data_IF_290008580815
#
_entry.id   IF_290008580815
#
_cell.length_a   1.000
_cell.length_b   1.000
_cell.length_c   1.000
_cell.angle_alpha   90.00
_cell.angle_beta   90.00
_cell.angle_gamma   90.00
#
_symmetry.space_group_name_H-M   'P 1'
#
loop_
_entity.id
_entity.type
_entity.pdbx_description
1 polymer ?
#
# COMPACT_ATOMS: atom_id res chain seq x y z
N UNK A 1 -12.85 -22.49 -18.29
CA UNK A 1 -11.42 -22.33 -17.95
C UNK A 1 -10.61 -21.12 -18.32
N UNK A 2 -10.98 -20.57 -18.99
CA UNK A 2 -10.08 -19.30 -19.92
C UNK A 2 -10.16 -18.23 -19.29
N UNK A 3 -11.31 -17.57 -18.55
CA UNK A 3 -11.90 -16.58 -17.90
C UNK A 3 -11.44 -16.63 -16.60
N UNK A 4 -10.72 -16.45 -15.66
CA UNK A 4 -10.42 -16.37 -14.11
C UNK A 4 -8.82 -15.66 -14.58
N UNK A 5 -8.19 -16.41 -15.26
CA UNK A 5 -6.54 -15.70 -15.34
C UNK A 5 -6.57 -14.01 -15.76
N UNK A 6 -7.77 -13.56 -16.25
CA UNK A 6 -7.34 -12.27 -16.92
C UNK A 6 -8.72 -11.50 -15.84
N UNK A 7 -9.06 -11.97 -14.75
CA UNK A 7 -9.65 -11.49 -13.73
C UNK A 7 -9.06 -10.82 -12.79
N UNK A 8 -7.98 -12.18 -12.30
CA UNK A 8 -6.86 -11.80 -10.92
C UNK A 8 -5.34 -10.93 -11.87
N UNK A 9 -5.54 -10.38 -13.27
CA UNK A 9 -4.31 -9.82 -13.43
C UNK A 9 -5.19 -8.23 -13.23
N UNK A 10 -6.79 -7.88 -13.68
CA UNK A 10 -7.44 -6.62 -13.82
C UNK A 10 -7.70 -6.12 -12.19
N UNK A 11 -7.21 -6.80 -11.04
CA UNK A 11 -7.37 -6.71 -9.59
C UNK A 11 -6.54 -5.99 -9.23
N UNK A 12 -5.22 -6.52 -9.64
CA UNK A 12 -3.56 -6.16 -9.24
C UNK A 12 -3.27 -4.96 -10.38
N UNK A 13 -3.61 -4.43 -10.84
CA UNK A 13 -3.97 -3.25 -11.54
C UNK A 13 -4.45 -2.25 -11.24
N UNK A 14 -5.38 -2.43 -10.23
CA UNK A 14 -6.19 -0.91 -10.14
C UNK A 14 -5.79 -0.65 -8.45
N UNK A 15 -4.92 -1.11 -7.75
CA UNK A 15 -4.36 -0.53 -6.56
C UNK A 15 -2.88 0.12 -6.94
N UNK A 16 -2.79 -0.08 -8.50
CA UNK A 16 -1.53 0.54 -9.20
C UNK A 16 -2.40 2.44 -9.91
N UNK A 17 -3.31 1.45 -10.88
CA UNK A 17 -4.45 2.86 -11.36
C UNK A 17 -5.00 3.75 -10.81
N UNK A 18 -5.72 3.74 -9.61
CA UNK A 18 -6.30 4.39 -8.56
C UNK A 18 -5.60 5.89 -8.29
N UNK A 19 -4.15 5.92 -9.07
CA UNK A 19 -3.36 7.29 -9.08
C UNK A 19 -4.21 7.94 -10.59
N UNK A 20 -4.27 7.26 -11.73
CA UNK A 20 -4.19 7.09 -13.15
C UNK A 20 -5.59 7.74 -13.72
N UNK A 21 -6.73 7.61 -12.68
CA UNK A 21 -7.86 7.77 -13.30
C UNK A 21 -9.02 8.96 -13.15
N UNK A 22 -7.97 9.97 -13.42
CA UNK A 22 -8.84 11.21 -13.56
C UNK A 22 -8.58 12.23 -14.31
N UNK A 23 -7.85 12.10 -15.52
CA UNK A 23 -8.15 12.54 -17.08
C UNK A 23 -8.63 12.54 -18.41
N UNK A 24 -10.08 12.98 -18.46
CA UNK A 24 -10.48 12.55 -19.97
C UNK A 24 -11.60 12.95 -19.58
N UNK A 25 -11.95 14.26 -20.28
CA UNK A 25 -12.44 14.96 -21.01
C UNK A 25 -12.69 16.74 -20.57
N UNK A 26 -12.06 17.68 -21.35
CA UNK A 26 -12.26 18.82 -22.14
C UNK A 26 -12.00 18.96 -23.20
N UNK A 27 -11.92 18.72 -24.28
CA UNK A 27 -11.46 19.47 -25.23
C UNK A 27 -12.54 20.77 -26.01
N UNK A 28 -12.10 21.87 -25.75
CA UNK A 28 -12.18 22.56 -26.84
C UNK A 28 -11.60 24.12 -27.20
N UNK A 29 -11.57 23.91 -28.61
CA UNK A 29 -11.37 24.94 -29.02
C UNK A 29 -9.72 26.08 -29.73
N UNK A 30 -9.22 25.62 -30.71
CA UNK A 30 -8.16 26.64 -31.56
C UNK A 30 -8.59 28.19 -31.71
N UNK A 31 -7.53 28.99 -31.86
CA UNK A 31 -7.06 28.87 -33.52
C UNK A 31 -6.02 29.51 -33.71
N UNK A 32 -5.65 28.33 -34.62
CA UNK A 32 -4.33 28.97 -35.78
C UNK A 32 -3.73 30.00 -35.81
N UNK A 33 -2.26 29.73 -36.87
CA UNK A 33 -1.44 30.70 -37.49
C UNK A 33 -0.32 30.09 -38.03
N UNK A 34 0.27 29.65 -38.93
CA UNK A 34 0.96 29.64 -39.92
C UNK A 34 2.78 29.16 -39.51
N UNK A 35 3.11 28.72 -39.92
CA UNK A 35 4.09 28.26 -41.39
C UNK A 35 5.22 28.23 -41.53
N UNK A 36 6.14 27.21 -41.86
CA UNK A 36 6.42 27.49 -42.91
C UNK A 36 7.77 26.00 -42.82
N UNK A 37 7.94 25.63 -44.05
CA UNK A 37 8.72 24.08 -44.20
C UNK A 37 10.15 24.08 -44.86
N UNK A 38 10.43 22.90 -45.04
CA UNK A 38 11.47 22.88 -45.59
C UNK A 38 12.15 21.66 -44.84
N UNK A 39 12.09 20.56 -45.22
CA UNK A 39 12.60 19.44 -46.68
C UNK A 39 14.46 19.03 -46.31
N UNK A 40 14.07 17.34 -46.72
CA UNK A 40 15.13 16.78 -46.77
C UNK A 40 15.93 16.21 -45.11
N UNK A 41 15.94 14.86 -45.87
CA UNK A 41 16.17 13.61 -46.28
C UNK A 41 17.35 12.90 -46.22
N UNK A 42 17.11 11.36 -45.99
CA UNK A 42 18.07 10.58 -46.90
C UNK A 42 18.12 9.20 -45.33
N UNK A 43 17.18 8.30 -46.59
CA UNK A 43 17.50 6.71 -46.18
C UNK A 43 18.88 5.87 -45.93
N UNK A 44 18.83 5.58 -45.32
CA UNK A 44 19.70 4.02 -45.23
C UNK A 44 19.57 2.97 -44.34
N UNK A 45 19.22 1.80 -44.86
CA UNK A 45 18.78 0.35 -45.28
C UNK A 45 19.65 -0.82 -44.39
N UNK A 46 19.13 -1.52 -43.88
CA UNK A 46 20.11 -3.13 -43.43
C UNK A 46 20.51 -3.19 -42.04
N UNK A 47 20.27 -4.27 -41.95
CA UNK A 47 19.92 -5.68 -42.00
C UNK A 47 19.63 -6.44 -41.08
N UNK A 48 19.01 -7.52 -40.49
CA UNK A 48 18.99 -8.69 -39.35
C UNK A 48 19.92 -9.53 -39.66
N UNK A 49 20.35 -10.11 -38.72
CA UNK A 49 19.97 -11.83 -39.11
C UNK A 49 19.62 -12.51 -38.07
N UNK A 50 18.57 -13.35 -37.99
CA UNK A 50 17.70 -14.13 -37.18
C UNK A 50 18.09 -15.32 -36.62
N UNK A 51 18.51 -16.72 -36.34
CA UNK A 51 18.43 -16.96 -34.76
C UNK A 51 18.95 -18.02 -35.07
N UNK A 52 20.15 -18.25 -33.32
CA UNK A 52 20.32 -19.59 -33.51
C UNK A 52 20.30 -20.38 -32.46
N UNK A 53 19.64 -21.84 -32.42
CA UNK A 53 19.00 -22.82 -31.93
C UNK A 53 20.38 -23.13 -31.32
N UNK A 54 20.45 -23.58 -29.45
CA UNK A 54 21.15 -24.39 -28.89
C UNK A 54 20.53 -25.09 -27.63
N UNK A 55 19.82 -25.75 -27.58
CA UNK A 55 19.70 -26.73 -26.72
C UNK A 55 19.82 -26.82 -24.90
N UNK A 56 18.67 -28.02 -24.65
CA UNK A 56 18.76 -27.99 -23.10
C UNK A 56 19.71 -29.33 -23.06
N UNK A 57 19.68 -29.14 -21.82
CA UNK A 57 20.34 -30.26 -20.93
C UNK A 57 19.41 -30.74 -20.09
N UNK A 58 18.64 -32.84 -20.40
CA UNK A 58 17.50 -33.45 -19.33
C UNK A 58 18.81 -33.52 -17.99
N UNK A 59 17.63 -33.46 -17.26
CA UNK A 59 18.03 -34.38 -15.79
C UNK A 59 17.76 -35.78 -15.87
N UNK A 60 18.57 -36.46 -15.02
CA UNK A 60 18.02 -38.19 -15.03
C UNK A 60 17.50 -38.31 -13.88
N UNK A 61 16.17 -38.65 -13.86
CA UNK A 61 15.59 -39.39 -12.53
C UNK A 61 16.43 -40.60 -11.72
N UNK A 62 16.29 -40.89 -10.63
CA UNK A 62 16.96 -42.13 -10.19
C UNK A 62 15.75 -42.28 -8.52
N UNK A 63 15.29 -43.20 -8.74
CA UNK A 63 14.53 -43.94 -7.71
C UNK A 63 15.05 -44.33 -6.75
N UNK A 64 14.37 -44.65 -5.27
CA UNK A 64 14.61 -45.76 -4.69
C UNK A 64 13.48 -45.14 -2.92
N UNK A 65 12.48 -46.25 -3.17
CA UNK A 65 11.54 -46.76 -2.04
C UNK A 65 12.13 -48.11 -1.45
N UNK A 66 11.65 -48.14 -0.34
CA UNK A 66 11.37 -47.92 0.98
C UNK A 66 12.22 -49.10 2.05
N UNK A 67 12.45 -48.41 3.27
CA UNK A 67 12.44 -49.44 4.35
C UNK A 67 11.69 -49.27 5.78
N UNK A 68 10.19 -49.87 5.59
CA UNK A 68 9.92 -50.34 7.21
C UNK A 68 10.35 -50.63 8.64
N UNK A 69 10.44 -49.82 9.82
CA UNK A 69 9.96 -51.11 10.90
C UNK A 69 9.89 -50.02 11.73
N UNK A 70 8.82 -50.76 12.80
CA UNK A 70 8.27 -51.40 13.76
C UNK A 70 8.38 -50.17 14.92
N UNK A 71 7.09 -50.19 15.36
CA UNK A 71 6.50 -50.25 17.08
C UNK A 71 6.86 -50.77 17.79
N UNK A 72 7.07 -50.45 19.23
CA UNK A 72 6.15 -51.05 20.60
C UNK A 72 5.73 -50.15 21.06
N UNK A 73 4.08 -50.18 21.42
CA UNK A 73 2.91 -50.36 22.53
C UNK A 73 3.38 -49.59 23.17
N UNK A 74 2.36 -48.92 23.91
CA UNK A 74 1.76 -48.30 25.32
C UNK A 74 2.04 -49.17 26.53
N UNK A 75 1.58 -49.03 27.80
CA UNK A 75 0.58 -49.01 28.61
C UNK A 75 -0.22 -48.30 29.15
N UNK A 76 -1.34 -48.60 29.39
CA UNK A 76 -2.49 -47.70 29.76
C UNK A 76 -3.05 -47.38 31.22
N UNK A 77 -3.42 -46.04 31.77
CA UNK A 77 -3.94 -45.75 32.89
C UNK A 77 -3.98 -45.53 33.98
N UNK A 78 -4.13 -44.95 34.76
CA UNK A 78 -5.55 -45.03 35.19
C UNK A 78 -6.79 -43.59 35.64
N UNK A 79 -7.45 -43.71 35.10
CA UNK A 79 -8.95 -42.74 35.22
C UNK A 79 -8.96 -41.62 36.80
N UNK A 80 -9.07 -40.34 36.66
CA UNK A 80 -9.57 -39.74 37.89
C UNK A 80 -10.71 -39.25 37.42
N UNK A 81 -11.79 -38.95 38.12
CA UNK A 81 -13.30 -38.60 38.14
C UNK A 81 -13.41 -37.66 37.88
N UNK A 82 -14.57 -37.69 37.25
CA UNK A 82 -15.66 -36.87 36.48
C UNK A 82 -16.19 -35.45 37.37
N UNK A 83 -15.62 -34.49 36.76
CA UNK A 83 -16.08 -32.65 36.47
C UNK A 83 -17.47 -32.98 35.86
N UNK A 84 -18.80 -33.02 36.87
CA UNK A 84 -19.63 -32.32 36.68
C UNK A 84 -20.49 -31.80 35.38
N UNK A 85 -20.72 -31.95 33.90
CA UNK A 85 -20.71 -30.26 33.39
C UNK A 85 -22.48 -29.94 33.47
N UNK A 86 -22.40 -29.01 34.02
CA UNK A 86 -23.74 -28.12 34.62
C UNK A 86 -24.07 -27.88 32.91
N UNK A 87 -25.48 -28.02 33.07
CA UNK A 87 -26.16 -28.01 31.54
C UNK A 87 -26.72 -26.18 31.75
N UNK A 88 -25.58 -25.72 30.28
CA UNK A 88 -25.98 -24.70 29.94
C UNK A 88 -27.63 -24.53 29.95
N UNK A 89 -27.69 -23.39 30.22
CA UNK A 89 -29.48 -22.83 30.02
C UNK A 89 -29.57 -22.95 28.46
N UNK A 90 -30.60 -22.94 28.31
CA UNK A 90 -31.28 -23.26 26.60
C UNK A 90 -31.49 -22.04 26.32
N UNK A 91 -30.30 -22.28 25.04
CA UNK A 91 -29.96 -20.96 24.47
C UNK A 91 -31.33 -20.72 23.50
N UNK A 92 -31.94 -19.56 23.50
CA UNK A 92 -33.46 -19.18 23.11
C UNK A 92 -33.01 -19.10 21.61
N UNK A 93 -33.75 -19.84 20.97
CA UNK A 93 -33.80 -19.77 19.31
C UNK A 93 -33.51 -18.51 19.19
N UNK A 94 -32.35 -18.32 18.52
CA UNK A 94 -31.77 -17.28 18.14
C UNK A 94 -32.85 -16.71 16.23
N UNK A 95 -33.24 -15.71 16.37
CA UNK A 95 -34.48 -15.17 15.57
C UNK A 95 -33.74 -14.98 14.40
N UNK A 96 -33.70 -16.20 13.30
CA UNK A 96 -32.41 -16.61 12.07
C UNK A 96 -33.18 -16.12 10.96
N UNK A 97 -34.55 -15.91 10.77
CA UNK A 97 -35.84 -15.76 9.80
C UNK A 97 -35.19 -13.99 9.51
N UNK A 98 -34.86 -13.90 7.84
CA UNK A 98 -34.38 -12.95 7.70
C UNK A 98 -35.06 -12.03 6.01
N UNK A 99 -36.35 -11.35 6.32
CA UNK A 99 -36.84 -10.66 5.32
C UNK A 99 -36.49 -10.17 3.81
N UNK A 100 -35.35 -9.89 3.86
CA UNK A 100 -34.77 -8.66 3.26
C UNK A 100 -33.15 -8.89 3.20
N UNK A 101 -32.82 -8.25 2.41
CA UNK A 101 -31.02 -8.07 1.78
C UNK A 101 -30.81 -6.72 2.77
N UNK A 102 -31.74 -5.47 3.02
CA UNK A 102 -31.43 -4.89 3.79
C UNK A 102 -31.04 -5.20 5.21
N UNK A 103 -32.06 -6.17 5.87
CA UNK A 103 -32.14 -6.71 7.34
C UNK A 103 -30.62 -7.73 7.31
N UNK A 104 -30.71 -8.61 6.43
CA UNK A 104 -29.29 -9.18 6.27
C UNK A 104 -27.97 -8.73 6.49
N UNK A 105 -27.65 -7.16 5.61
CA UNK A 105 -26.95 -5.98 5.67
C UNK A 105 -26.51 -6.10 7.37
N UNK A 106 -27.96 -5.26 7.55
CA UNK A 106 -27.81 -4.75 9.64
C UNK A 106 -27.24 -5.90 9.86
N UNK A 107 -28.01 -7.18 9.98
CA UNK A 107 -27.51 -8.40 11.03
C UNK A 107 -25.53 -9.02 10.61
N UNK A 108 -24.80 -8.97 9.57
CA UNK A 108 -23.82 -8.85 9.52
C UNK A 108 -22.67 -7.73 9.68
N UNK A 109 -23.52 -6.73 9.51
CA UNK A 109 -22.75 -5.43 10.14
C UNK A 109 -22.84 -5.36 11.61
N UNK A 110 -23.52 -5.83 12.23
CA UNK A 110 -23.71 -6.44 13.78
C UNK A 110 -22.67 -7.39 14.09
N UNK A 111 -22.96 -8.41 13.55
CA UNK A 111 -21.43 -9.85 13.57
C UNK A 111 -20.08 -9.24 13.58
N UNK A 112 -20.10 -7.97 12.33
CA UNK A 112 -19.10 -8.11 12.39
C UNK A 112 -18.09 -7.08 13.39
N UNK A 113 -19.36 -6.02 13.53
CA UNK A 113 -18.56 -5.10 14.72
C UNK A 113 -18.45 -5.86 15.81
N UNK A 114 -19.10 -6.92 16.42
CA UNK A 114 -18.83 -7.65 17.40
C UNK A 114 -17.74 -8.68 17.57
N UNK A 115 -17.33 -9.16 16.27
CA UNK A 115 -16.32 -9.54 15.92
C UNK A 115 -16.90 -10.96 16.16
N UNK A 116 -17.97 -11.69 15.87
CA UNK A 116 -18.76 -12.92 16.06
C UNK A 116 -19.04 -13.82 14.84
N UNK A 117 -19.78 -14.55 14.74
CA UNK A 117 -19.66 -15.48 13.78
C UNK A 117 -21.77 -15.01 13.52
N UNK A 118 -22.04 -14.91 12.34
CA UNK A 118 -23.25 -14.58 11.93
C UNK A 118 -23.98 -16.19 12.43
N UNK A 119 -25.06 -16.31 12.71
CA UNK A 119 -26.19 -17.66 12.75
C UNK A 119 -26.72 -17.88 11.03
N UNK A 120 -26.56 -19.50 10.72
CA UNK A 120 -27.38 -19.69 9.84
C UNK A 120 -28.63 -18.65 9.87
N UNK A 121 -29.29 -17.96 8.62
CA UNK A 121 -30.12 -17.13 8.65
C UNK A 121 -31.27 -18.25 7.25
N UNK A 122 -32.21 -18.17 7.52
CA UNK A 122 -33.42 -18.38 7.25
C UNK A 122 -33.68 -17.46 6.23
N UNK A 123 -33.71 -17.50 4.95
CA UNK A 123 -33.75 -16.58 3.97
C UNK A 123 -35.10 -16.85 3.05
N UNK A 124 -35.68 -17.84 2.95
CA UNK A 124 -36.74 -18.08 2.14
C UNK A 124 -37.52 -16.93 2.01
N UNK A 125 -37.43 -16.13 2.35
CA UNK A 125 -38.28 -14.83 2.22
C UNK A 125 -37.52 -13.93 1.22
N UNK A 126 -35.94 -13.88 0.83
CA UNK A 126 -35.45 -13.20 0.10
C UNK A 126 -35.91 -14.01 -1.10
N UNK A 127 -36.78 -12.92 -2.41
CA UNK A 127 -36.94 -13.14 -3.50
C UNK A 127 -36.36 -12.56 -4.47
N UNK A 128 -36.09 -13.08 -5.56
CA UNK A 128 -35.56 -12.24 -6.73
C UNK A 128 -34.31 -11.80 -7.08
N UNK A 129 -33.42 -13.22 -6.19
CA UNK A 129 -31.83 -12.85 -6.64
C UNK A 129 -31.55 -14.40 -6.87
N UNK A 130 -30.89 -14.20 -7.57
CA UNK A 130 -30.74 -15.58 -8.59
C UNK A 130 -29.37 -16.05 -8.06
N UNK A 131 -28.62 -15.34 -7.38
CA UNK A 131 -27.26 -15.80 -7.15
C UNK A 131 -27.26 -15.36 -5.83
N UNK A 132 -28.16 -15.96 -4.33
CA UNK A 132 -27.61 -15.07 -3.09
C UNK A 132 -26.91 -14.75 -2.67
N UNK A 133 -25.65 -15.83 -2.31
CA UNK A 133 -24.33 -16.01 -2.13
C UNK A 133 -23.43 -14.84 -2.34
N UNK A 134 -23.64 -14.43 -3.65
CA UNK A 134 -22.93 -13.71 -4.66
C UNK A 134 -23.79 -12.31 -4.18
N UNK A 135 -24.94 -12.32 -4.22
CA UNK A 135 -25.26 -10.57 -3.47
C UNK A 135 -24.80 -10.81 -1.93
N UNK A 136 -24.69 -11.34 -0.78
CA UNK A 136 -23.96 -11.48 0.37
C UNK A 136 -22.37 -11.19 0.25
N UNK A 137 -21.78 -11.65 -0.79
CA UNK A 137 -20.46 -11.31 -1.04
C UNK A 137 -20.39 -9.50 -1.26
N UNK A 138 -21.38 -9.32 -2.03
CA UNK A 138 -21.85 -7.47 -2.59
C UNK A 138 -21.92 -6.72 -1.38
N UNK A 139 -22.72 -7.35 -0.41
CA UNK A 139 -23.28 -6.69 0.90
C UNK A 139 -22.04 -6.56 1.74
N UNK A 140 -21.28 -7.63 1.87
CA UNK A 140 -20.19 -7.53 2.81
C UNK A 140 -18.91 -6.22 2.46
N UNK A 141 -18.77 -6.38 0.78
CA UNK A 141 -17.89 -5.51 0.78
C UNK A 141 -18.62 -3.98 0.64
N UNK A 142 -19.54 -3.89 0.51
CA UNK A 142 -20.27 -2.55 0.77
C UNK A 142 -20.25 -2.11 2.69
N UNK A 143 -20.55 -2.92 3.11
CA UNK A 143 -20.12 -2.85 4.97
C UNK A 143 -18.66 -2.74 4.73
N UNK A 144 -18.01 -3.03 4.51
CA UNK A 144 -16.49 -2.74 4.47
C UNK A 144 -16.28 -1.37 3.89
N UNK A 145 -16.72 -0.99 2.44
CA UNK A 145 -16.64 0.58 2.40
C UNK A 145 -17.31 1.66 3.02
N UNK A 146 -18.51 1.15 3.17
CA UNK A 146 -18.78 2.39 4.50
C UNK A 146 -18.68 2.71 5.72
N UNK A 147 -17.62 0.94 6.12
CA UNK A 147 -17.43 0.95 7.87
C UNK A 147 -15.71 1.36 7.73
N UNK A 148 -14.94 1.91 7.37
CA UNK A 148 -13.38 1.42 6.74
C UNK A 148 -12.89 0.86 8.74
N UNK A 149 -13.63 1.19 9.59
CA UNK A 149 -12.81 0.76 10.95
C UNK A 149 -13.38 -1.02 11.28
N UNK A 150 -14.19 -1.60 10.32
CA UNK A 150 -14.23 -2.85 10.74
C UNK A 150 -13.65 -3.71 9.34
N UNK A 151 -12.44 -3.24 8.79
CA UNK A 151 -11.58 -3.95 7.54
C UNK A 151 -11.15 -4.90 8.46
N UNK A 152 -11.04 -5.50 9.68
CA UNK A 152 -10.40 -6.56 10.05
C UNK A 152 -11.41 -8.18 10.25
N UNK A 153 -12.64 -7.87 9.39
CA UNK A 153 -13.03 -8.86 8.73
C UNK A 153 -12.77 -8.83 7.41
N UNK A 154 -11.36 -9.42 7.29
CA UNK A 154 -10.82 -9.52 5.92
C UNK A 154 -11.33 -10.33 4.41
N UNK A 155 -12.44 -11.71 5.33
CA UNK A 155 -13.21 -12.48 4.31
C UNK A 155 -14.55 -12.72 4.89
N UNK A 156 -15.49 -13.30 4.10
CA UNK A 156 -16.71 -13.79 4.14
C UNK A 156 -17.08 -14.86 2.66
N UNK A 157 -17.27 -15.91 3.46
CA UNK A 157 -18.30 -17.35 2.78
C UNK A 157 -19.15 -17.15 2.93
N UNK A 158 -20.29 -17.65 2.02
CA UNK A 158 -21.33 -17.69 1.73
C UNK A 158 -21.96 -19.26 1.21
N UNK A 159 -22.86 -19.49 2.00
CA UNK A 159 -23.31 -20.53 0.62
C UNK A 159 -24.63 -21.17 1.73
N UNK A 160 -25.52 -21.61 0.85
CA UNK A 160 -26.99 -22.37 1.01
C UNK A 160 -26.67 -23.68 1.24
N UNK A 161 -26.62 -24.65 2.64
CA UNK A 161 -26.64 -25.38 3.22
C UNK A 161 -27.31 -26.37 2.64
N UNK A 162 -27.32 -28.12 3.07
CA UNK A 162 -28.33 -29.01 2.80
C UNK A 162 -29.83 -28.58 3.66
N UNK A 163 -29.78 -27.69 4.54
CA UNK A 163 -31.38 -27.36 5.65
C UNK A 163 -31.54 -26.57 4.81
N UNK A 164 -31.09 -25.60 3.75
CA UNK A 164 -32.04 -24.73 3.23
C UNK A 164 -31.58 -23.18 3.99
N UNK A 165 -30.89 -23.32 4.84
CA UNK A 165 -30.52 -22.29 5.48
C UNK A 165 -29.28 -21.39 4.73
N UNK A 166 -28.99 -20.01 4.70
CA UNK A 166 -27.81 -18.98 4.14
C UNK A 166 -26.55 -19.40 5.21
N UNK A 167 -25.70 -20.19 5.03
CA UNK A 167 -24.54 -20.06 6.40
C UNK A 167 -23.29 -18.99 5.77
N UNK A 168 -22.84 -18.22 6.32
CA UNK A 168 -21.88 -17.71 6.39
C UNK A 168 -21.05 -17.56 7.46
N UNK A 169 -19.38 -17.43 6.87
CA UNK A 169 -18.46 -17.40 7.63
C UNK A 169 -17.55 -16.08 7.77
N UNK A 170 -17.13 -15.55 8.62
CA UNK A 170 -16.65 -14.67 8.78
C UNK A 170 -14.55 -14.67 9.13
N UNK A 171 -13.95 -14.60 8.13
CA UNK A 171 -12.50 -14.22 8.99
C UNK A 171 -11.60 -12.98 9.46
N UNK A 172 -11.64 -13.13 10.97
CA UNK A 172 -11.04 -11.68 11.45
C UNK A 172 -10.00 -11.95 11.53
N UNK A 173 -9.16 -10.55 11.47
CA UNK A 173 -7.65 -10.47 11.69
C UNK A 173 -7.54 -11.54 13.07
N UNK A 174 -6.43 -11.58 13.20
CA UNK A 174 -5.54 -12.45 14.72
C UNK A 174 -5.56 -11.49 15.48
N UNK A 175 -5.75 -10.37 15.68
CA UNK A 175 -5.07 -8.67 16.51
C UNK A 175 -6.71 -8.45 17.13
N UNK A 176 -7.44 -9.17 16.25
CA UNK A 176 -8.82 -8.79 16.97
C UNK A 176 -9.41 -9.70 17.66
N UNK A 177 -9.44 -10.93 17.12
CA UNK A 177 -9.78 -12.18 18.14
C UNK A 177 -8.68 -12.77 19.21
N UNK A 178 -7.79 -12.30 19.24
CA UNK A 178 -6.54 -12.99 20.04
C UNK A 178 -6.35 -14.19 19.57
N UNK A 179 -6.36 -15.11 18.10
CA UNK A 179 -5.99 -16.54 17.88
C UNK A 179 -5.15 -16.25 16.90
N UNK A 180 -3.70 -16.05 18.02
CA UNK A 180 -2.35 -16.29 17.56
C UNK A 180 -1.80 -17.76 17.48
N UNK A 181 -0.87 -18.01 16.26
CA UNK A 181 -0.47 -19.52 16.39
C UNK A 181 0.37 -19.40 17.51
N UNK A 182 0.70 -20.57 18.04
CA UNK A 182 1.92 -20.79 18.90
C UNK A 182 2.82 -20.96 18.17
N UNK A 183 4.32 -20.79 18.46
CA UNK A 183 5.48 -20.47 18.34
C UNK A 183 6.04 -19.51 17.14
N UNK A 184 5.01 -18.11 17.54
CA UNK A 184 5.06 -17.27 16.53
C UNK A 184 6.80 -16.53 16.89
N UNK A 185 7.15 -17.23 15.61
CA UNK A 185 8.78 -16.19 15.25
C UNK A 185 8.83 -15.07 14.04
N UNK A 186 8.55 -13.80 14.41
CA UNK A 186 8.09 -12.42 14.13
C UNK A 186 8.35 -11.14 14.73
N UNK A 187 7.90 -9.79 14.57
CA UNK A 187 8.26 -8.65 15.16
C UNK A 187 6.67 -8.54 15.53
N UNK A 188 6.90 -8.08 17.31
CA UNK A 188 6.04 -7.75 17.75
C UNK A 188 5.55 -5.73 17.22
N UNK A 189 4.02 -5.76 17.08
CA UNK A 189 3.84 -4.62 16.76
C UNK A 189 2.76 -3.91 17.30
N UNK A 190 2.57 -3.18 18.25
CA UNK A 190 2.02 -2.14 19.02
C UNK A 190 1.88 -1.21 18.14
N UNK A 191 2.60 -0.49 17.91
CA UNK A 191 2.02 0.76 17.01
C UNK A 191 2.67 0.78 16.01
N UNK A 192 2.14 2.07 14.98
CA UNK A 192 2.15 2.66 13.78
C UNK A 192 4.14 2.79 13.14
N UNK A 193 4.48 3.53 14.46
CA UNK A 193 6.18 3.26 14.02
C UNK A 193 6.73 1.96 14.56
N UNK A 194 6.17 0.89 15.11
CA UNK A 194 6.88 -0.26 15.41
C UNK A 194 6.29 -1.03 13.68
N UNK A 195 5.38 -0.90 13.43
CA UNK A 195 5.32 -1.36 11.89
C UNK A 195 6.49 -1.11 10.72
N UNK A 196 6.12 0.59 10.81
CA UNK A 196 7.30 1.08 10.17
C UNK A 196 9.08 0.37 10.08
N UNK A 197 9.41 0.76 11.15
CA UNK A 197 10.52 -0.12 12.01
C UNK A 197 10.70 -1.53 11.60
N UNK A 198 9.91 -2.38 11.83
CA UNK A 198 9.79 -3.59 11.64
C UNK A 198 9.87 -3.94 9.77
N UNK A 199 9.70 -3.19 8.97
CA UNK A 199 9.43 -3.05 7.89
C UNK A 199 10.42 -2.52 7.00
N UNK A 200 11.35 -1.46 7.90
CA UNK A 200 12.60 -0.79 7.16
C UNK A 200 13.61 -1.96 7.93
N UNK A 201 13.82 -2.76 8.52
CA UNK A 201 14.57 -3.93 8.99
C UNK A 201 14.42 -5.33 8.20
N UNK A 202 13.08 -5.32 7.88
CA UNK A 202 12.91 -6.49 7.00
C UNK A 202 13.06 -6.16 5.59
N UNK A 203 13.47 -5.55 5.26
CA UNK A 203 13.14 -4.66 3.80
C UNK A 203 14.20 -5.50 3.09
N UNK A 204 15.82 -5.49 3.80
CA UNK A 204 17.46 -6.29 3.14
C UNK A 204 16.86 -7.81 2.82
N UNK A 205 16.05 -8.34 3.83
CA UNK A 205 16.24 -9.98 4.07
C UNK A 205 15.24 -10.68 3.94
N UNK A 206 14.11 -9.92 3.75
CA UNK A 206 13.21 -10.90 3.52
C UNK A 206 11.88 -10.34 3.03
N UNK A 207 11.14 -11.11 2.06
CA UNK A 207 9.92 -10.87 1.04
C UNK A 207 9.09 -10.59 1.75
N UNK A 208 8.37 -11.81 2.70
CA UNK A 208 7.14 -11.16 3.79
C UNK A 208 7.85 -11.18 4.88
N UNK A 209 7.76 -10.41 6.01
CA UNK A 209 8.33 -10.37 7.18
C UNK A 209 6.89 -10.58 8.24
N UNK A 210 6.81 -11.32 8.75
CA UNK A 210 6.03 -11.85 9.86
C UNK A 210 5.95 -10.78 10.94
N UNK A 211 4.82 -10.78 10.81
CA UNK A 211 4.49 -9.48 12.20
C UNK A 211 2.95 -10.20 12.78
N UNK A 212 2.98 -9.77 14.72
CA UNK A 212 2.11 -9.92 15.17
C UNK A 212 1.90 -8.81 15.77
N UNK A 213 0.36 -7.79 15.82
CA UNK A 213 0.44 -7.13 16.05
C UNK A 213 -1.10 -7.01 17.44
N UNK A 214 -0.35 -6.42 18.51
CA UNK A 214 -0.43 -6.77 19.47
C UNK A 214 -1.64 -5.51 20.35
N UNK A 215 -1.51 -4.02 18.80
CA UNK A 215 -2.43 -3.51 19.73
C UNK A 215 -4.08 -3.55 18.82
N UNK A 216 -5.56 -4.12 19.39
CA UNK A 216 -6.43 -4.27 18.63
C UNK A 216 -6.51 -2.56 18.18
N UNK A 217 -5.93 -1.77 18.45
CA UNK A 217 -6.97 -0.48 18.16
C UNK A 217 -6.65 0.64 16.68
N UNK A 218 -5.93 -0.08 16.36
CA UNK A 218 -4.51 0.04 14.98
C UNK A 218 -5.14 -0.21 13.71
N UNK A 219 -5.78 0.55 13.13
CA UNK A 219 -6.82 0.52 11.72
C UNK A 219 -5.76 0.02 10.59
N UNK A 220 -6.77 -0.85 9.75
CA UNK A 220 -6.09 -1.33 8.84
C UNK A 220 -5.59 0.21 7.69
N UNK A 221 -6.45 1.23 7.39
CA UNK A 221 -6.30 2.06 6.34
C UNK A 221 -4.76 3.10 7.11
N UNK A 222 -4.79 3.26 8.46
CA UNK A 222 -3.64 3.92 8.79
C UNK A 222 -2.40 2.78 8.62
N UNK A 223 -2.30 2.02 8.47
CA UNK A 223 -1.26 0.91 9.18
C UNK A 223 -0.99 0.77 7.56
N UNK A 224 -1.63 0.88 6.38
CA UNK A 224 -1.53 0.14 5.04
C UNK A 224 -0.44 2.10 4.93
N UNK A 225 -1.67 3.45 5.05
CA UNK A 225 -0.59 4.16 5.09
C UNK A 225 1.04 4.67 5.76
N UNK A 226 1.06 4.11 6.78
CA UNK A 226 2.32 4.30 7.44
C UNK A 226 3.01 3.04 6.62
N UNK A 227 2.66 2.25 6.15
CA UNK A 227 3.82 0.89 4.67
C UNK A 227 4.05 1.79 3.85
N UNK A 228 3.17 2.93 3.09
CA UNK A 228 3.36 3.41 1.97
C UNK A 228 5.01 4.43 2.35
N UNK A 229 4.67 5.00 3.65
CA UNK A 229 6.39 5.93 3.94
C UNK A 229 7.51 4.69 3.88
N UNK A 230 7.42 3.55 3.14
CA UNK A 230 8.57 2.43 3.66
C UNK A 230 9.06 2.43 1.64
N UNK A 231 10.26 2.36 1.68
CA UNK A 231 10.78 1.37 0.34
C UNK A 231 10.56 2.71 -0.80
N UNK A 232 10.55 3.54 -0.63
CA UNK A 232 11.15 4.94 -1.81
C UNK A 232 10.66 4.46 -2.81
N UNK A 233 9.59 4.58 -3.66
CA UNK A 233 8.60 3.75 -4.57
C UNK A 233 9.28 2.55 -4.53
N UNK A 234 10.58 2.15 -4.54
CA UNK A 234 11.00 0.73 -5.34
C UNK A 234 10.24 -0.51 -4.59
N UNK A 235 10.11 -0.56 -3.37
CA UNK A 235 9.65 -1.56 -2.52
C UNK A 235 8.57 -0.89 -2.37
N UNK A 236 7.12 -1.55 -2.73
CA UNK A 236 5.90 -1.37 -2.11
C UNK A 236 5.39 -2.34 -0.61
N UNK A 237 5.01 -1.81 0.25
CA UNK A 237 5.14 -2.52 1.87
C UNK A 237 3.66 -2.59 1.84
N UNK A 238 2.63 -3.62 2.57
CA UNK A 238 1.50 -3.73 2.40
C UNK A 238 1.59 -4.82 3.48
N UNK A 239 0.58 -4.66 4.18
CA UNK A 239 0.08 -5.75 5.03
C UNK A 239 -0.28 -7.15 4.04
N UNK A 240 -0.56 -8.56 4.69
CA UNK A 240 -0.82 -9.39 4.28
C UNK A 240 -2.42 -9.57 4.71
N UNK A 241 -3.26 -10.19 3.71
CA UNK A 241 -4.75 -10.06 3.87
C UNK A 241 -5.24 -10.03 5.51
N UNK A 242 -4.62 -11.42 5.60
CA UNK A 242 -4.81 -11.57 7.62
C UNK A 242 -4.47 -10.93 8.61
N UNK A 243 -3.12 -9.85 7.91
CA UNK A 243 -2.42 -8.93 8.87
C UNK A 243 -1.60 -9.37 9.68
N UNK A 244 -0.67 -11.16 9.46
CA UNK A 244 -0.12 -11.81 10.01
C UNK A 244 1.42 -11.69 9.74
N UNK A 245 1.87 -10.50 8.15
CA UNK A 245 3.31 -10.34 7.72
C UNK A 245 2.69 -9.13 6.74
N UNK A 246 3.78 -8.20 7.02
CA UNK A 246 3.81 -7.18 5.61
C UNK A 246 4.85 -7.62 4.54
N UNK A 247 3.98 -7.44 3.15
CA UNK A 247 4.60 -8.15 1.92
C UNK A 247 5.41 -7.03 1.50
N UNK A 248 6.42 -7.28 0.52
CA UNK A 248 7.66 -6.55 -0.24
C UNK A 248 7.32 -6.62 -1.25
N UNK A 249 7.31 -6.21 -2.07
CA UNK A 249 7.06 -6.51 -3.63
C UNK A 249 7.90 -5.20 -4.10
N UNK A 250 9.05 -5.52 -5.09
CA UNK A 250 9.18 -5.06 -6.17
C UNK A 250 8.48 -3.98 -7.16
N UNK A 251 8.51 -2.73 -7.36
CA UNK A 251 7.76 -2.07 -8.25
C UNK A 251 8.86 -1.86 -9.65
N UNK A 252 8.20 -0.47 -10.71
CA UNK A 252 8.90 -0.21 -11.80
C UNK A 252 9.22 -2.08 -12.52
N UNK A 253 8.81 -2.37 -12.65
CA UNK A 253 9.26 -3.51 -13.29
C UNK A 253 10.50 -4.66 -12.70
N UNK A 254 11.13 -3.91 -11.79
CA UNK A 254 12.13 -4.16 -11.28
C UNK A 254 12.20 -5.51 -10.42
N UNK A 255 13.43 -6.33 -10.43
CA UNK A 255 13.53 -7.61 -9.42
C UNK A 255 13.71 -7.22 -7.87
N UNK A 256 13.79 -7.80 -6.89
CA UNK A 256 13.90 -7.35 -5.56
C UNK A 256 15.39 -6.87 -5.25
N UNK A 257 16.37 -7.43 -6.52
CA UNK A 257 17.86 -7.02 -5.91
C UNK A 257 18.27 -5.86 -6.82
N UNK A 258 17.64 -5.62 -7.75
CA UNK A 258 17.85 -4.01 -8.56
C UNK A 258 17.04 -3.24 -7.66
N UNK A 259 16.18 -3.97 -7.06
CA UNK A 259 14.73 -2.51 -6.14
C UNK A 259 15.98 -2.23 -4.59
N UNK A 260 16.60 -3.27 -4.13
CA UNK A 260 17.49 -3.17 -3.53
C UNK A 260 18.95 -1.77 -3.43
N UNK A 261 19.34 -2.44 -4.94
CA UNK A 261 20.39 -1.42 -5.41
C UNK A 261 20.08 -0.25 -5.53
N UNK A 262 18.70 0.27 -6.04
CA UNK A 262 18.34 1.67 -6.68
C UNK A 262 18.13 2.48 -5.11
N UNK A 263 17.72 1.61 -4.08
CA UNK A 263 17.79 2.24 -2.73
C UNK A 263 19.14 3.22 -2.05
N UNK A 264 19.96 1.54 -2.19
CA UNK A 264 21.62 2.30 -2.04
C UNK A 264 21.93 3.27 -2.54
N UNK A 265 21.33 3.14 -3.57
CA UNK A 265 22.07 4.56 -4.70
C UNK A 265 21.29 5.60 -3.95
N UNK A 266 20.67 5.53 -3.91
CA UNK A 266 19.87 6.92 -3.60
C UNK A 266 19.62 7.23 -2.14
N UNK A 267 20.18 7.01 -1.30
CA UNK A 267 20.93 6.70 -0.34
C UNK A 267 22.38 7.79 0.03
N UNK A 268 22.87 7.21 -1.01
CA UNK A 268 24.06 7.28 -1.51
C UNK A 268 24.40 8.78 -1.92
N UNK A 269 23.25 9.50 -3.22
CA UNK A 269 23.07 10.22 -3.81
C UNK A 269 22.77 11.38 -2.76
N UNK A 270 21.77 10.81 -1.67
CA UNK A 270 21.23 12.07 -0.84
C UNK A 270 22.32 12.49 0.21
N UNK A 271 22.69 11.51 0.99
CA UNK A 271 24.21 11.71 1.56
C UNK A 271 25.23 12.72 1.14
N UNK A 272 25.47 12.54 -0.17
CA UNK A 272 26.39 13.21 -1.04
C UNK A 272 25.59 14.86 -1.22
N UNK A 273 24.58 14.78 -1.46
CA UNK A 273 23.73 16.11 -1.90
C UNK A 273 23.87 16.67 -0.83
N UNK A 274 23.36 16.28 0.54
CA UNK A 274 23.50 16.51 1.60
C UNK A 274 24.99 17.45 1.97
N UNK A 275 25.77 16.83 1.96
CA UNK A 275 27.26 16.97 2.49
C UNK A 275 27.51 18.03 1.65
N UNK A 276 27.17 18.40 0.44
CA UNK A 276 27.60 19.25 -0.64
C UNK A 276 26.52 21.23 -0.24
N UNK A 277 25.53 20.48 -0.15
CA UNK A 277 24.53 21.78 0.33
C UNK A 277 24.79 21.86 2.12
N UNK A 278 24.67 21.19 2.90
CA UNK A 278 24.36 21.86 4.46
C UNK A 278 26.13 22.36 4.77
N UNK A 279 25.95 22.91 5.24
CA UNK A 279 27.27 23.63 6.30
C UNK A 279 27.14 23.68 7.64
N UNK A 280 28.45 23.61 7.98
CA UNK A 280 28.27 23.63 9.77
C UNK A 280 28.04 24.72 10.00
N UNK A 281 27.26 24.62 11.22
CA UNK A 281 26.83 25.73 11.61
C UNK A 281 25.31 26.11 11.29
N UNK A 282 24.82 25.68 10.19
CA UNK A 282 23.08 25.46 9.56
C UNK A 282 22.28 25.01 10.84
N UNK A 283 21.34 25.41 11.54
CA UNK A 283 20.35 25.53 12.39
C UNK A 283 19.10 24.44 11.43
N UNK A 284 18.79 23.62 12.09
CA UNK A 284 17.65 22.61 11.42
C UNK A 284 16.91 23.52 10.21
N UNK A 285 16.22 24.95 10.41
CA UNK A 285 15.43 25.19 9.28
C UNK A 285 16.04 26.06 8.18
N UNK A 286 17.47 25.89 8.30
CA UNK A 286 18.10 26.41 7.64
C UNK A 286 18.66 25.13 6.13
N UNK A 287 19.08 23.90 7.46
CA UNK A 287 19.07 22.90 6.16
C UNK A 287 18.43 22.81 5.76
N UNK A 288 16.78 22.46 6.02
CA UNK A 288 15.82 22.20 5.59
C UNK A 288 15.54 23.04 4.12
N UNK A 289 15.72 24.58 4.26
CA UNK A 289 15.51 25.75 3.75
C UNK A 289 16.67 25.11 2.33
N UNK A 290 18.13 25.27 2.78
CA UNK A 290 19.36 24.52 1.57
C UNK A 290 18.69 23.50 1.01
N UNK A 291 18.18 22.77 1.74
CA UNK A 291 17.94 20.97 0.75
C UNK A 291 16.57 21.71 -0.45
N UNK A 292 15.41 22.41 0.55
CA UNK A 292 14.36 22.76 -0.75
C UNK A 292 14.77 23.60 -1.89
N UNK A 293 15.81 24.26 -1.77
CA UNK A 293 16.49 25.07 -2.60
C UNK A 293 17.12 24.40 -3.77
N UNK A 294 17.96 23.30 -3.39
CA UNK A 294 18.66 22.42 -4.23
C UNK A 294 17.49 21.49 -4.84
N UNK A 295 16.63 21.11 -4.54
CA UNK A 295 15.40 20.41 -5.58
C UNK A 295 14.60 21.39 -6.04
N UNK A 296 14.39 22.50 -6.02
CA UNK A 296 13.74 23.41 -7.01
C UNK A 296 14.38 24.01 -8.39
N UNK A 297 15.86 24.26 -7.79
CA UNK A 297 16.83 24.54 -8.87
C UNK A 297 17.13 23.78 -9.81
N UNK A 298 17.49 22.09 -9.35
CA UNK A 298 18.33 21.26 -9.95
C UNK A 298 17.09 20.03 -10.53
N UNK A 299 15.90 20.09 -10.05
CA UNK A 299 15.46 18.99 -10.90
C UNK A 299 14.36 19.77 -11.52
N UNK A 300 13.92 19.10 -12.86
CA UNK A 300 12.77 19.28 -13.42
C UNK A 300 11.83 18.99 -13.35
N UNK A 301 10.53 19.44 -13.57
CA UNK A 301 9.04 18.32 -13.72
C UNK A 301 9.50 17.42 -15.22
N UNK A 302 8.58 16.72 -15.16
CA UNK A 302 8.48 15.73 -16.33
C UNK A 302 7.10 15.57 -16.74
N UNK A 303 7.20 16.54 -17.72
CA UNK A 303 5.90 17.03 -18.51
C UNK A 303 5.61 15.62 -19.79
N UNK A 304 6.55 15.01 -19.70
CA UNK A 304 5.71 13.69 -20.33
C UNK A 304 4.54 13.08 -19.00
N UNK A 305 4.26 13.43 -18.31
CA UNK A 305 3.52 12.97 -17.94
C UNK A 305 1.69 13.04 -18.25
N UNK A 306 1.74 14.80 -19.06
CA UNK A 306 0.51 15.12 -19.08
C UNK A 306 0.64 15.06 -21.19
N UNK A 307 1.78 14.87 -22.00
CA UNK A 307 2.11 14.73 -22.92
C UNK A 307 2.22 13.45 -23.72
N UNK A 308 2.59 12.59 -22.55
CA UNK A 308 2.78 11.49 -23.54
C UNK A 308 3.42 10.65 -22.05
N UNK A 309 2.33 9.99 -21.52
CA UNK A 309 2.84 9.52 -20.19
C UNK A 309 2.80 7.87 -20.44
N UNK A 310 2.62 7.40 -21.80
CA UNK A 310 3.42 6.32 -21.56
C UNK A 310 4.71 5.94 -22.42
N UNK A 311 5.95 7.18 -22.22
CA UNK A 311 7.53 7.41 -22.64
C UNK A 311 7.88 7.62 -21.09
N UNK A 312 7.09 8.27 -20.25
CA UNK A 312 7.77 8.91 -18.94
C UNK A 312 8.00 7.38 -18.25
N UNK A 313 9.85 7.47 -18.16
CA UNK A 313 9.75 6.62 -16.71
C UNK A 313 9.91 6.44 -15.66
N UNK A 314 9.41 5.41 -15.41
CA UNK A 314 9.01 4.86 -13.61
C UNK A 314 9.82 5.10 -12.47
N UNK A 315 10.80 6.03 -12.83
CA UNK A 315 12.32 6.64 -12.36
C UNK A 315 11.44 8.00 -11.72
N UNK A 316 10.99 8.93 -12.89
CA UNK A 316 10.16 9.80 -12.81
C UNK A 316 9.38 10.34 -11.76
N UNK A 317 8.77 9.07 -11.01
CA UNK A 317 7.78 8.84 -10.25
C UNK A 317 8.71 8.89 -8.43
N UNK A 318 9.92 8.53 -8.55
CA UNK A 318 10.70 8.18 -7.52
C UNK A 318 11.57 9.52 -6.76
N UNK A 319 11.93 9.34 -5.84
CA UNK A 319 13.52 9.94 -5.03
C UNK A 319 14.71 9.59 -6.59
N UNK A 320 15.32 8.41 -6.83
CA UNK A 320 15.81 8.63 -8.01
C UNK A 320 15.46 9.35 -9.11
N UNK A 321 14.27 9.46 -9.88
CA UNK A 321 14.53 10.51 -10.80
C UNK A 321 14.69 11.60 -10.53
N UNK A 322 14.18 12.29 -9.77
CA UNK A 322 15.08 13.70 -8.64
C UNK A 322 16.28 13.99 -8.59
N UNK A 323 17.07 12.82 -7.55
CA UNK A 323 18.06 13.05 -7.59
C UNK A 323 19.49 12.76 -8.50
N UNK A 324 18.71 11.70 -9.07
CA UNK A 324 19.84 11.24 -10.18
C UNK A 324 20.06 11.76 -11.51
N UNK A 325 18.68 11.94 -12.22
CA UNK A 325 17.90 11.96 -13.36
C UNK A 325 17.85 13.67 -13.61
N UNK A 326 17.81 14.29 -12.39
CA UNK A 326 17.59 15.60 -12.29
C UNK A 326 15.99 16.09 -13.20
N UNK A 327 14.70 14.59 -13.09
CA UNK A 327 13.56 14.57 -13.72
C UNK A 327 12.44 13.65 -12.97
N UNK A 328 11.70 14.71 -12.29
CA UNK A 328 10.57 14.24 -11.38
C UNK A 328 9.29 15.26 -11.95
N UNK A 329 8.18 13.99 -11.20
CA UNK A 329 6.98 14.64 -10.96
C UNK A 329 6.68 14.89 -9.76
N UNK A 330 5.66 15.15 -8.82
CA UNK A 330 5.26 15.36 -7.93
C UNK A 330 5.95 14.65 -6.85
N UNK A 331 5.59 13.22 -7.13
CA UNK A 331 5.80 11.67 -5.95
C UNK A 331 7.94 11.82 -5.75
N UNK A 332 8.55 12.04 -7.03
CA UNK A 332 9.79 11.96 -6.90
C UNK A 332 10.13 13.31 -6.53
N UNK A 333 9.78 14.39 -6.28
CA UNK A 333 9.80 15.71 -6.17
C UNK A 333 10.01 15.23 -4.32
N UNK A 334 9.08 14.78 -3.98
CA UNK A 334 8.06 14.91 -2.54
C UNK A 334 9.05 14.14 -1.56
N UNK A 335 9.43 12.75 -2.40
CA UNK A 335 9.76 11.63 -1.97
C UNK A 335 11.72 11.63 -1.64
N UNK A 336 12.64 12.68 -2.83
CA UNK A 336 13.42 13.51 -2.58
C UNK A 336 13.68 14.50 -1.07
N UNK A 337 12.82 14.97 -1.43
CA UNK A 337 12.89 16.42 -0.54
C UNK A 337 13.01 15.35 0.95
N UNK A 338 11.98 14.69 1.07
CA UNK A 338 11.81 13.52 2.36
C UNK A 338 13.34 12.64 2.76
N UNK A 339 13.84 12.19 1.83
CA UNK A 339 15.22 11.64 1.74
C UNK A 339 16.30 12.18 2.30
N UNK A 340 16.28 13.58 1.76
CA UNK A 340 17.20 14.96 1.70
C UNK A 340 17.20 14.92 3.49
N UNK A 341 15.88 15.44 3.96
CA UNK A 341 15.62 15.68 5.13
C UNK A 341 16.32 14.71 6.18
N UNK A 342 16.14 13.33 6.32
CA UNK A 342 16.25 12.29 6.71
C UNK A 342 17.45 12.30 6.78
N UNK A 343 18.75 12.70 5.99
CA UNK A 343 19.90 12.72 5.90
C UNK A 343 20.36 14.00 7.28
N UNK A 344 19.66 14.53 7.08
CA UNK A 344 19.33 15.91 8.02
C UNK A 344 18.73 15.39 10.19
N UNK A 345 18.13 14.16 9.78
CA UNK A 345 18.17 13.80 10.90
C UNK A 345 16.57 14.55 11.33
N UNK A 346 16.03 14.88 10.33
CA UNK A 346 14.60 16.09 10.22
C UNK A 346 13.46 14.85 10.28
N UNK A 347 12.60 14.29 10.89
CA UNK A 347 11.05 13.54 10.65
C UNK A 347 10.18 14.21 9.44
N UNK A 348 10.12 13.66 8.69
CA UNK A 348 9.10 13.85 7.14
C UNK A 348 8.38 12.48 7.02
N UNK A 349 7.44 13.43 6.72
CA UNK A 349 6.26 12.10 5.32
C UNK A 349 5.82 12.92 4.28
N UNK A 350 5.61 11.81 3.70
CA UNK A 350 4.68 12.18 2.58
C UNK A 350 3.30 12.35 2.34
N UNK A 351 2.89 13.46 1.97
CA UNK A 351 0.92 14.30 1.74
C UNK A 351 0.71 13.91 0.76
N UNK A 352 -0.52 13.37 0.96
CA UNK A 352 -1.10 13.10 -1.09
C UNK A 352 -2.83 13.75 -0.69
N UNK A 353 -2.78 14.31 -2.08
CA UNK A 353 -4.21 14.99 -2.00
C UNK A 353 -4.07 15.85 -3.12
N UNK A 354 -4.85 17.06 -3.55
CA UNK A 354 -5.07 17.84 -5.00
C UNK A 354 -4.13 18.99 -4.71
N UNK A 355 -3.77 19.39 -5.69
CA UNK A 355 -3.34 20.78 -5.87
C UNK A 355 -3.97 21.27 -7.54
N UNK A 356 -4.29 22.27 -7.45
CA UNK A 356 -5.24 23.05 -8.65
C UNK A 356 -6.15 22.01 -9.25
N UNK A 357 -6.84 21.33 -8.30
CA UNK A 357 -7.87 19.95 -8.83
C UNK A 357 -7.17 18.79 -9.74
N UNK A 358 -5.78 18.56 -9.67
CA UNK A 358 -5.10 17.67 -9.56
C UNK A 358 -4.23 16.95 -9.12
N UNK A 359 -4.50 15.05 -9.07
CA UNK A 359 -4.15 14.78 -7.82
C UNK A 359 -2.23 15.33 -7.54
N UNK A 360 -1.85 15.26 -6.22
CA UNK A 360 -0.88 15.89 -6.19
C UNK A 360 0.05 15.32 -4.64
N UNK A 361 1.51 15.34 -4.60
CA UNK A 361 1.88 15.11 -3.43
C UNK A 361 3.04 15.82 -2.74
N UNK A 362 3.07 16.29 -1.79
CA UNK A 362 4.10 16.73 -1.65
C UNK A 362 4.73 16.57 0.41
N UNK A 363 5.35 17.01 0.85
CA UNK A 363 6.27 16.72 2.33
C UNK A 363 5.54 17.79 3.40
N UNK A 364 5.71 16.87 4.74
CA UNK A 364 4.85 17.37 6.11
C UNK A 364 6.49 17.00 7.09
N UNK A 365 7.50 18.45 7.38
CA UNK A 365 8.43 17.86 8.05
C UNK A 365 8.33 18.77 9.50
N UNK A 366 9.11 17.85 10.40
CA UNK A 366 9.37 18.59 12.10
C UNK A 366 10.64 19.78 12.02
N UNK A 367 10.39 20.62 11.97
CA UNK A 367 11.30 21.68 11.88
C UNK A 367 11.18 22.39 13.40
N UNK A 368 12.17 22.47 14.31
CA UNK A 368 12.19 23.21 15.61
C UNK A 368 11.33 22.53 16.44
N UNK A 369 10.65 21.34 16.04
CA UNK A 369 9.86 20.71 17.44
C UNK A 369 8.55 21.18 16.56
N UNK A 370 7.91 21.88 15.47
CA UNK A 370 6.94 22.25 14.87
C UNK A 370 6.57 21.31 13.41
N UNK A 371 5.56 21.07 12.90
CA UNK A 371 5.16 20.63 11.43
C UNK A 371 5.05 21.77 11.06
N UNK A 372 5.33 21.04 9.51
CA UNK A 372 5.20 22.44 8.52
C UNK A 372 5.65 21.91 7.07
N UNK A 373 4.85 22.16 6.26
CA UNK A 373 4.42 22.29 4.96
C UNK A 373 5.55 22.35 3.84
N UNK A 374 6.07 21.11 3.03
CA UNK A 374 7.26 21.87 1.90
C UNK A 374 6.54 21.35 0.30
N UNK A 375 6.26 22.35 -0.76
CA UNK A 375 6.08 22.04 -1.83
C UNK A 375 7.14 22.06 -3.11
N UNK A 376 8.26 21.64 -2.87
CA UNK A 376 9.09 21.58 -3.94
C UNK A 376 8.71 21.71 -5.43
N UNK A 377 7.69 20.99 -5.73
CA UNK A 377 7.20 20.54 -6.82
C UNK A 377 6.57 22.33 -7.16
N UNK A 378 5.78 22.79 -6.62
CA UNK A 378 5.57 24.16 -6.97
C UNK A 378 5.83 25.13 -6.96
N UNK A 379 7.08 24.88 -6.19
CA UNK A 379 8.31 26.23 -5.86
C UNK A 379 9.12 26.03 -7.38
N UNK A 380 9.44 25.15 -7.70
CA UNK A 380 10.01 24.63 -8.96
C UNK A 380 10.58 25.90 -10.18
N UNK A 381 11.69 26.02 -9.83
CA UNK A 381 11.56 27.55 -10.67
C UNK A 381 11.68 28.76 -10.27
N UNK A 382 11.39 28.79 -9.47
CA UNK A 382 10.97 30.38 -8.71
C UNK A 382 11.95 31.24 -8.13
N UNK A 383 13.26 30.44 -7.50
CA UNK A 383 14.60 31.07 -7.50
C UNK A 383 14.36 32.53 -6.78
N UNK A 384 14.89 33.50 -7.75
CA UNK A 384 14.67 34.60 -6.72
C UNK A 384 13.52 35.63 -6.87
N UNK A 385 12.65 34.71 -7.35
CA UNK A 385 11.63 35.25 -6.88
C UNK A 385 10.25 34.93 -5.15
N UNK A 386 11.63 34.08 -4.23
CA UNK A 386 11.30 33.57 -3.42
C UNK A 386 9.97 31.86 -3.59
N UNK A 387 10.23 31.65 -2.37
CA UNK A 387 9.63 30.19 -2.30
C UNK A 387 8.13 30.86 -1.43
N UNK A 388 6.95 29.77 -2.18
CA UNK A 388 5.24 30.09 -1.67
C UNK A 388 5.35 28.72 -0.23
N UNK A 389 5.40 27.94 -0.72
CA UNK A 389 5.13 26.55 0.06
C UNK A 389 7.02 25.94 0.53
N UNK A 390 7.77 26.51 1.21
CA UNK A 390 8.75 26.39 1.85
C UNK A 390 8.93 26.73 3.52
N UNK A 391 8.21 25.48 4.44
CA UNK A 391 8.44 25.48 5.64
C UNK A 391 6.74 26.44 6.12
N UNK A 392 6.07 26.34 5.41
CA UNK A 392 4.82 26.66 6.31
C UNK A 392 3.24 26.53 6.64
N UNK A 393 2.38 26.75 7.19
CA UNK A 393 1.22 25.93 8.31
C UNK A 393 0.61 25.39 6.55
N UNK A 394 -0.13 24.53 7.22
CA UNK A 394 -1.44 24.30 6.56
C UNK A 394 -2.63 25.33 6.16
N UNK A 395 -3.02 26.53 6.62
CA UNK A 395 -3.55 27.59 6.45
C UNK A 395 -3.13 28.87 5.19
N UNK A 396 -1.74 28.18 4.84
CA UNK A 396 -0.84 28.63 3.78
C UNK A 396 -0.02 28.04 2.61
N UNK A 397 -0.93 26.99 2.16
CA UNK A 397 -0.80 25.97 1.68
C UNK A 397 -2.12 26.18 0.53
N UNK A 398 -2.09 27.56 -0.38
CA UNK A 398 -2.82 27.61 -1.45
C UNK A 398 -3.11 27.04 -2.46
N UNK A 399 -4.70 26.54 -3.03
CA UNK A 399 -4.52 25.60 -3.87
C UNK A 399 -4.53 24.41 -3.56
N UNK A 400 -3.75 23.86 -2.37
CA UNK A 400 -3.90 22.49 -1.73
C UNK A 400 -5.17 21.89 -1.19
N UNK A 401 -5.68 20.80 -1.19
CA UNK A 401 -6.58 20.07 -0.78
C UNK A 401 -5.97 18.51 -0.30
N UNK A 402 -6.28 18.61 1.30
CA UNK A 402 -6.08 17.54 1.69
C UNK A 402 -7.58 17.22 3.20
N UNK A 403 -6.64 16.02 3.74
CA UNK A 403 -6.92 15.98 5.31
C UNK A 403 -5.68 15.95 6.01
N UNK A 404 -6.16 17.17 6.40
CA UNK A 404 -4.83 18.04 7.19
C UNK A 404 -4.93 16.89 8.82
N UNK A 405 -5.68 16.45 9.51
CA UNK A 405 -5.98 16.03 10.37
C UNK A 405 -5.29 14.49 10.62
N UNK A 406 -5.24 13.91 9.32
CA UNK A 406 -4.74 12.72 8.36
C UNK A 406 -3.64 12.63 8.47
N UNK A 407 -2.88 13.96 7.98
CA UNK A 407 -1.62 14.07 7.99
C UNK A 407 -0.86 14.37 9.16
N UNK A 408 -1.40 15.16 9.64
CA UNK A 408 -0.79 15.39 11.43
C UNK A 408 -1.12 14.22 12.15
N UNK A 409 -2.05 13.27 11.97
CA UNK A 409 -1.77 11.88 12.57
C UNK A 409 -0.79 10.97 12.42
N UNK A 410 -1.22 11.04 11.35
CA UNK A 410 0.19 9.78 10.56
C UNK A 410 1.51 10.06 11.04
N UNK A 411 1.75 11.97 10.70
CA UNK A 411 3.27 12.12 11.49
C UNK A 411 3.21 11.85 12.59
N UNK A 412 2.80 12.26 13.56
CA UNK A 412 2.55 12.20 14.89
C UNK A 412 2.87 10.58 15.01
N UNK A 413 2.33 9.86 14.91
CA UNK A 413 2.25 8.64 14.73
C UNK A 413 3.26 7.82 14.99
N UNK A 414 3.96 8.22 13.65
CA UNK A 414 5.65 7.39 12.97
C UNK A 414 6.54 8.74 13.76
N UNK A 415 6.69 10.00 14.19
CA UNK A 415 7.77 10.42 14.73
C UNK A 415 7.24 10.93 16.04
N UNK A 416 6.59 10.43 17.07
CA UNK A 416 6.09 10.71 18.47
C UNK A 416 7.07 11.82 19.01
#
# INVERSE_FOLDING_TARGET
MLNMKRMCAALLLCAALLFFSACSARQDSSPAGAGETLSSGSSVSQASPGPEESSQPQIPAESAEPEESSQPESPAEPAGPGESSQPQPPVEPEDTAVSSLQELQERLTQAIAEVEQPPAFDVSAITGQEDLPMAVKNLYYAILNENPEVKYAYDLTAEIGADGLLHCSISYMPYRTGDFSDGFQGVQVDSLADLVNAAKEGLKNQENIPIRITNPDLQMDDMNRALQQVGESYLYCQLSRDATSIMVTPLGGLTREEALARLEEMDSLAEEIYRQTVTEGMGEAEQAQALYAYLTEHVRYDFRYYSTPGEMPYDSTTAYGALHDGLAICGGYSQAFRLLLQQAGVPCVTVSGEWAGENHMWALAKIEGRWLYFDPTADRGRGDYGFLYAGVEAAKMEGHTWDDAQAMGMAEALYP
#
